data_IF_347073598203
#
_entry.id   IF_347073598203
#
_cell.length_a   1.000
_cell.length_b   1.000
_cell.length_c   1.000
_cell.angle_alpha   90.00
_cell.angle_beta   90.00
_cell.angle_gamma   90.00
#
_symmetry.space_group_name_H-M   'P 1'
#
loop_
_entity.id
_entity.type
_entity.pdbx_description
1 polymer ?
#
# COMPACT_ATOMS: atom_id res chain seq x y z
N UNK A 1 7.39 4.73 -30.14
CA UNK A 1 6.39 4.27 -29.18
C UNK A 1 6.51 4.97 -27.81
N UNK A 2 6.08 5.60 -27.35
CA UNK A 2 6.28 6.26 -25.74
C UNK A 2 7.04 4.72 -25.04
N UNK A 3 7.92 5.09 -24.24
CA UNK A 3 8.22 3.53 -22.88
C UNK A 3 7.35 3.72 -22.37
N UNK A 4 6.67 2.51 -21.95
CA UNK A 4 6.14 2.12 -21.39
C UNK A 4 6.29 2.20 -19.62
N UNK A 5 5.55 3.33 -19.18
CA UNK A 5 5.78 3.33 -17.87
C UNK A 5 5.36 2.67 -16.60
N UNK A 6 6.12 2.14 -15.76
CA UNK A 6 5.72 0.94 -14.55
C UNK A 6 6.19 1.50 -13.51
N UNK A 7 4.79 1.41 -12.46
CA UNK A 7 5.10 1.57 -11.11
C UNK A 7 4.87 0.18 -10.33
N UNK A 8 5.64 0.32 -9.57
CA UNK A 8 5.47 -1.30 -8.71
C UNK A 8 5.11 -0.49 -7.14
N UNK A 9 4.40 -0.99 -6.85
CA UNK A 9 4.26 -0.83 -5.16
C UNK A 9 4.30 -2.10 -3.85
N UNK A 10 5.05 -1.95 -2.85
CA UNK A 10 5.20 -3.23 -2.18
C UNK A 10 4.70 -3.44 -0.87
N UNK A 11 3.75 -4.61 -0.62
CA UNK A 11 2.82 -4.51 0.50
C UNK A 11 2.96 -5.50 0.94
N UNK A 12 2.60 -5.38 2.82
CA UNK A 12 2.87 -6.61 3.35
C UNK A 12 1.80 -7.91 3.18
N UNK A 13 0.41 -7.23 3.15
CA UNK A 13 -0.64 -8.74 3.22
C UNK A 13 -1.49 -8.39 2.39
N UNK A 14 -2.91 -9.09 1.82
CA UNK A 14 -3.91 -9.12 1.49
C UNK A 14 -4.71 -8.06 1.59
N UNK A 15 -5.09 -6.74 1.80
CA UNK A 15 -5.71 -5.94 1.65
C UNK A 15 -5.20 -4.01 2.31
N UNK A 16 -4.09 -4.19 2.47
CA UNK A 16 -2.85 -2.98 2.37
C UNK A 16 -3.26 -2.24 1.09
N UNK A 17 -3.06 -2.91 0.03
CA UNK A 17 -3.30 -2.34 -1.34
C UNK A 17 -3.99 -1.60 -1.48
N UNK A 18 -5.46 -2.03 -1.05
CA UNK A 18 -6.58 -1.00 -1.18
C UNK A 18 -7.06 0.10 -0.70
N UNK A 19 -6.14 -0.19 1.43
CA UNK A 19 -5.94 0.98 1.75
C UNK A 19 -4.89 2.26 1.48
N UNK A 20 -3.86 1.86 0.93
CA UNK A 20 -2.55 2.70 0.61
C UNK A 20 -2.23 3.06 -0.38
N UNK A 21 -2.78 3.84 -1.42
CA UNK A 21 -2.59 3.86 -3.07
C UNK A 21 -3.64 3.71 -3.82
N UNK A 22 -4.96 2.79 -3.52
CA UNK A 22 -6.02 1.89 -4.49
C UNK A 22 -6.22 3.34 -5.78
N UNK A 23 -6.67 4.50 -5.26
CA UNK A 23 -6.73 5.49 -6.17
C UNK A 23 -5.86 5.77 -7.30
N UNK A 24 -4.87 6.57 -6.52
CA UNK A 24 -3.79 6.49 -7.16
C UNK A 24 -3.26 5.86 -8.60
N UNK A 25 -2.67 4.08 -7.84
CA UNK A 25 -2.53 3.14 -9.01
C UNK A 25 -3.64 2.60 -10.14
N UNK A 26 -5.15 3.04 -9.94
CA UNK A 26 -6.16 3.06 -10.70
C UNK A 26 -5.99 3.92 -11.74
N UNK A 27 -5.77 5.11 -11.34
CA UNK A 27 -5.61 6.72 -11.80
C UNK A 27 -4.47 6.09 -12.77
N UNK A 28 -3.36 5.68 -12.57
CA UNK A 28 -2.03 5.34 -13.71
C UNK A 28 -2.15 4.36 -14.34
N UNK A 29 -2.87 3.00 -13.89
CA UNK A 29 -3.46 2.56 -15.06
C UNK A 29 -4.24 2.52 -15.82
N UNK A 30 -5.44 3.67 -15.60
CA UNK A 30 -6.33 4.22 -16.70
C UNK A 30 -5.98 5.10 -17.60
N UNK A 31 -4.62 5.74 -17.27
CA UNK A 31 -3.66 6.65 -18.53
C UNK A 31 -2.73 5.65 -18.87
N UNK A 32 -2.41 4.24 -18.93
CA UNK A 32 -1.84 3.43 -19.57
C UNK A 32 -0.16 3.22 -18.74
N UNK A 33 0.05 3.57 -17.27
CA UNK A 33 1.07 3.10 -17.25
C UNK A 33 0.85 1.70 -15.97
N UNK A 34 2.14 0.86 -16.78
CA UNK A 34 1.65 -0.47 -16.11
C UNK A 34 1.99 -0.65 -14.68
N UNK A 35 1.16 -1.40 -14.01
CA UNK A 35 0.62 -1.32 -12.39
C UNK A 35 1.05 -2.60 -12.06
N UNK A 36 1.87 -2.79 -11.09
CA UNK A 36 2.52 -3.84 -10.36
C UNK A 36 2.41 -4.38 -8.41
N UNK A 37 1.73 -5.21 -8.22
CA UNK A 37 1.19 -5.64 -6.82
C UNK A 37 2.82 -6.09 -6.58
N UNK A 38 3.48 -6.00 -5.47
CA UNK A 38 4.02 -7.35 -4.59
C UNK A 38 3.65 -7.16 -3.45
N UNK A 39 2.80 -8.24 -3.19
CA UNK A 39 2.39 -8.24 -1.80
C UNK A 39 3.44 -9.77 -1.20
N UNK A 40 3.84 -9.22 0.28
CA UNK A 40 4.99 -10.26 1.00
C UNK A 40 4.40 -11.50 1.53
N UNK A 41 3.37 -11.75 1.62
CA UNK A 41 2.53 -12.61 2.20
C UNK A 41 1.01 -12.92 2.28
N UNK A 42 0.94 -14.18 2.43
CA UNK A 42 -0.24 -14.67 1.99
C UNK A 42 -1.41 -14.29 3.26
N UNK A 43 -1.20 -13.38 4.52
CA UNK A 43 -1.96 -12.95 5.52
C UNK A 43 -2.06 -14.13 6.54
N UNK A 44 -1.64 -14.79 6.64
CA UNK A 44 -1.93 -16.34 7.48
C UNK A 44 -2.34 -15.91 8.82
N UNK A 45 -2.13 -14.71 9.57
CA UNK A 45 -2.07 -14.56 11.40
C UNK A 45 -3.32 -13.55 10.92
N UNK A 46 -3.94 -13.55 9.69
CA UNK A 46 -4.99 -12.58 10.00
C UNK A 46 -6.64 -12.68 10.54
N UNK A 47 -6.91 -12.31 11.32
CA UNK A 47 -8.26 -13.15 12.26
C UNK A 47 -9.30 -12.12 11.03
N UNK A 48 -10.91 -13.07 11.41
CA UNK A 48 -12.01 -12.11 10.83
C UNK A 48 -12.10 -10.66 11.58
N UNK A 49 -12.06 -9.95 10.58
CA UNK A 49 -12.58 -8.36 11.22
C UNK A 49 -13.76 -8.12 11.23
N UNK A 50 -14.43 -9.11 10.20
CA UNK A 50 -15.87 -8.37 9.17
C UNK A 50 -16.82 -8.75 10.11
N UNK A 51 -17.45 -8.72 11.69
CA UNK A 51 -18.39 -9.20 12.19
C UNK A 51 -19.83 -9.60 11.31
N UNK A 52 -20.24 -9.24 10.39
CA UNK A 52 -21.57 -9.67 9.53
C UNK A 52 -21.17 -10.86 9.20
N UNK A 53 -19.92 -11.65 8.97
CA UNK A 53 -19.88 -12.80 8.45
C UNK A 53 -20.35 -13.94 9.42
N UNK A 54 -20.51 -13.64 10.84
CA UNK A 54 -20.68 -14.49 11.74
C UNK A 54 -22.32 -14.38 11.54
N UNK A 55 -23.09 -13.55 11.59
CA UNK A 55 -24.59 -13.61 11.60
C UNK A 55 -25.02 -14.79 10.94
N UNK A 56 -26.57 -15.74 11.32
CA UNK A 56 -27.19 -16.48 10.91
C UNK A 56 -26.95 -16.66 8.76
N UNK A 57 -26.27 -17.68 8.62
CA UNK A 57 -27.07 -18.11 6.79
C UNK A 57 -25.50 -17.73 6.39
N UNK A 58 -24.24 -16.60 7.34
CA UNK A 58 -23.30 -16.19 6.71
C UNK A 58 -22.37 -17.65 6.79
N UNK A 59 -20.96 -17.08 6.29
CA UNK A 59 -20.13 -18.23 6.05
C UNK A 59 -18.99 -18.94 7.34
N UNK A 60 -19.22 -17.84 8.04
CA UNK A 60 -18.50 -18.18 9.32
C UNK A 60 -19.47 -18.49 10.55
N UNK A 61 -20.91 -18.48 10.40
CA UNK A 61 -22.30 -18.61 11.25
C UNK A 61 -21.49 -20.26 11.94
N UNK A 62 -21.29 -19.87 13.63
CA UNK A 62 -21.28 -21.08 13.97
C UNK A 62 -19.65 -21.84 14.62
N UNK A 63 -19.21 -21.43 13.79
CA UNK A 63 -17.43 -21.53 13.76
C UNK A 63 -16.86 -21.33 15.08
N UNK A 64 -15.83 -22.50 15.34
CA UNK A 64 -14.34 -21.83 16.27
C UNK A 64 -13.61 -21.17 15.92
N UNK A 65 -12.82 -20.28 16.87
CA UNK A 65 -11.86 -19.23 16.35
C UNK A 65 -10.94 -20.35 15.18
N UNK A 66 -10.33 -21.47 15.34
CA UNK A 66 -9.74 -22.12 14.43
C UNK A 66 -10.32 -22.18 13.08
N UNK A 67 -11.52 -22.91 13.17
CA UNK A 67 -12.24 -22.94 11.64
C UNK A 67 -12.17 -21.58 11.49
N UNK A 68 -12.53 -20.56 11.85
CA UNK A 68 -12.61 -19.09 11.21
C UNK A 68 -11.08 -18.62 10.50
N UNK A 69 -10.35 -18.73 11.76
CA UNK A 69 -8.73 -19.14 10.72
C UNK A 69 -8.90 -19.86 9.60
N UNK A 70 -8.99 -20.80 9.55
CA UNK A 70 -8.53 -21.52 8.55
C UNK A 70 -9.30 -21.21 7.17
N UNK A 71 -10.69 -20.75 7.82
CA UNK A 71 -11.43 -20.06 6.37
C UNK A 71 -10.66 -18.61 5.66
N UNK A 72 -11.13 -17.83 6.40
CA UNK A 72 -10.36 -16.77 6.37
C UNK A 72 -9.09 -17.15 5.45
N UNK A 73 -7.94 -17.93 5.91
CA UNK A 73 -6.62 -17.94 5.04
C UNK A 73 -6.94 -18.30 3.76
N UNK A 74 -7.99 -19.39 3.73
CA UNK A 74 -8.54 -19.81 2.66
C UNK A 74 -9.33 -19.26 1.60
N UNK A 75 -9.95 -17.83 2.03
CA UNK A 75 -10.19 -16.78 1.29
C UNK A 75 -9.18 -15.47 0.68
N UNK A 76 -8.44 -15.05 1.68
CA UNK A 76 -7.63 -14.14 1.25
C UNK A 76 -6.86 -13.83 -0.49
N UNK A 77 -6.57 -15.03 -0.75
CA UNK A 77 -6.06 -15.48 -2.21
C UNK A 77 -7.50 -14.83 -3.31
N UNK A 78 -8.42 -14.91 -2.79
CA UNK A 78 -9.28 -14.72 -3.98
C UNK A 78 -10.10 -13.00 -3.60
N UNK A 79 -9.92 -12.55 -2.39
CA UNK A 79 -10.02 -11.49 -1.74
C UNK A 79 -8.87 -10.75 -2.34
N UNK A 80 -7.50 -10.92 -2.61
CA UNK A 80 -6.65 -9.68 -3.22
C UNK A 80 -7.01 -10.06 -4.50
N UNK A 81 -7.79 -10.92 -5.20
CA UNK A 81 -7.42 -11.45 -6.58
C UNK A 81 -8.54 -10.38 -6.79
N UNK A 82 -9.62 -10.30 -6.23
CA UNK A 82 -10.90 -9.42 -6.71
C UNK A 82 -10.38 -7.96 -6.42
N UNK A 83 -9.76 -7.77 -5.32
CA UNK A 83 -9.08 -6.58 -5.18
C UNK A 83 -8.26 -5.51 -5.96
N UNK A 84 -6.98 -6.60 -6.50
CA UNK A 84 -6.49 -6.04 -7.52
C UNK A 84 -6.93 -5.96 -8.72
N UNK A 85 -7.98 -6.51 -9.22
CA UNK A 85 -8.71 -6.44 -10.56
C UNK A 85 -9.69 -5.38 -10.46
N UNK A 86 -10.36 -4.81 -9.45
CA UNK A 86 -10.68 -3.92 -8.83
C UNK A 86 -9.90 -2.31 -9.15
N UNK A 87 -8.52 -2.17 -8.49
CA UNK A 87 -7.65 -1.36 -8.32
C UNK A 87 -6.82 -1.44 -10.17
N UNK A 88 -6.87 -2.26 -10.69
CA UNK A 88 -6.18 -2.27 -12.18
C UNK A 88 -4.85 -3.05 -12.31
N UNK A 89 -4.47 -3.88 -11.41
CA UNK A 89 -2.91 -4.02 -11.36
C UNK A 89 -3.08 -4.99 -12.26
N UNK A 90 -2.04 -4.43 -12.95
CA UNK A 90 -1.33 -5.80 -14.41
C UNK A 90 -0.75 -7.33 -13.65
N UNK A 91 -0.10 -7.20 -13.01
CA UNK A 91 0.37 -8.13 -12.36
C UNK A 91 0.90 -8.21 -10.88
N UNK A 92 -0.01 -9.00 -10.04
CA UNK A 92 0.06 -9.14 -8.41
C UNK A 92 1.50 -10.41 -8.56
N UNK A 93 2.33 -10.25 -7.85
CA UNK A 93 3.36 -10.95 -7.29
C UNK A 93 3.69 -11.16 -5.78
N UNK A 94 3.14 -12.06 -5.37
CA UNK A 94 3.44 -13.05 -4.14
C UNK A 94 5.13 -13.11 -3.96
N UNK A 95 5.58 -12.52 -3.12
CA UNK A 95 6.94 -12.55 -2.56
C UNK A 95 7.26 -13.61 -1.89
N UNK A 96 6.21 -14.40 -1.40
CA UNK A 96 6.65 -15.71 -0.53
C UNK A 96 7.12 -15.89 0.86
N UNK A 97 6.79 -14.89 1.71
CA UNK A 97 6.81 -15.41 3.11
C UNK A 97 5.35 -15.16 4.06
N UNK A 98 5.61 -16.48 4.62
CA UNK A 98 4.61 -16.17 6.16
C UNK A 98 4.28 -15.09 6.29
N UNK A 99 3.10 -14.52 6.64
CA UNK A 99 3.01 -13.61 7.31
C UNK A 99 3.45 -13.78 8.94
N UNK A 100 3.49 -12.56 9.45
CA UNK A 100 4.53 -12.81 10.58
C UNK A 100 3.75 -12.67 11.93
N UNK A 101 2.41 -12.04 11.67
CA UNK A 101 1.34 -11.40 13.16
C UNK A 101 1.66 -10.32 13.30
N UNK A 102 1.26 -9.85 14.53
CA UNK A 102 1.72 -8.76 15.67
C UNK A 102 2.86 -8.95 16.24
N UNK A 103 3.79 -7.63 16.83
CA UNK A 103 5.06 -7.70 17.01
C UNK A 103 4.71 -8.80 18.53
N UNK A 104 5.87 -9.41 18.96
CA UNK A 104 5.76 -10.54 20.15
C UNK A 104 4.85 -11.35 20.68
N UNK A 105 4.10 -11.90 19.34
CA UNK A 105 3.06 -12.80 18.99
C UNK A 105 3.77 -14.00 18.99
N UNK A 106 3.28 -15.37 19.13
CA UNK A 106 4.10 -16.72 18.80
C UNK A 106 4.10 -16.59 17.57
N UNK A 107 3.50 -16.22 16.58
CA UNK A 107 4.00 -16.57 15.00
C UNK A 107 4.99 -15.81 14.51
N UNK A 108 5.61 -14.40 15.23
CA UNK A 108 6.67 -14.31 15.00
C UNK A 108 8.04 -14.94 15.57
N UNK A 109 7.52 -16.21 16.01
CA UNK A 109 9.09 -17.23 16.12
C UNK A 109 8.68 -18.04 14.48
N UNK A 110 7.91 -18.12 14.22
CA UNK A 110 7.80 -19.19 13.20
C UNK A 110 8.95 -18.84 12.31
N UNK A 111 9.80 -20.10 11.90
CA UNK A 111 10.87 -20.07 11.19
C UNK A 111 10.93 -19.54 9.26
N UNK A 112 9.38 -19.44 9.06
CA UNK A 112 9.14 -19.15 7.69
C UNK A 112 8.29 -17.67 7.65
N UNK A 113 8.42 -16.99 8.57
CA UNK A 113 7.69 -15.70 8.76
C UNK A 113 8.33 -15.07 8.34
N UNK A 114 7.92 -13.48 7.73
CA UNK A 114 8.62 -12.65 7.01
C UNK A 114 9.59 -11.70 7.86
N UNK A 115 9.15 -11.48 8.60
CA UNK A 115 9.68 -10.55 10.15
C UNK A 115 11.05 -11.06 10.60
N UNK A 116 11.22 -12.50 10.31
CA UNK A 116 12.68 -13.17 10.47
C UNK A 116 13.48 -13.47 9.35
N UNK A 117 12.63 -13.70 7.90
CA UNK A 117 13.43 -13.94 7.10
C UNK A 117 14.76 -13.02 6.99
N UNK A 118 16.01 -13.24 6.26
CA UNK A 118 17.43 -12.71 5.88
C UNK A 118 17.27 -12.12 4.94
N UNK A 119 17.54 -11.18 5.65
CA UNK A 119 17.22 -9.33 4.64
C UNK A 119 17.71 -9.48 3.35
N UNK A 120 18.58 -10.00 3.20
CA UNK A 120 19.66 -10.03 2.06
C UNK A 120 19.00 -11.20 0.82
N UNK A 121 18.56 -12.07 1.53
CA UNK A 121 17.60 -12.62 0.63
C UNK A 121 16.61 -12.21 0.52
N UNK A 122 15.58 -11.82 1.30
CA UNK A 122 14.69 -11.18 1.03
C UNK A 122 14.48 -10.35 0.02
N UNK A 123 15.71 -9.02 0.01
CA UNK A 123 15.91 -8.41 -0.93
C UNK A 123 16.21 -8.69 -2.14
N UNK A 124 17.20 -9.58 -2.24
CA UNK A 124 17.47 -10.45 -3.19
C UNK A 124 16.03 -10.60 -4.43
N UNK A 125 15.10 -11.36 -3.54
CA UNK A 125 14.23 -11.68 -4.25
C UNK A 125 13.54 -10.60 -5.01
N UNK A 126 12.89 -9.01 -3.99
CA UNK A 126 12.42 -8.17 -4.77
C UNK A 126 13.38 -7.63 -5.71
N UNK A 127 14.94 -7.34 -5.09
CA UNK A 127 15.45 -7.03 -6.77
C UNK A 127 15.17 -7.96 -8.39
N UNK A 128 14.86 -8.79 -8.37
CA UNK A 128 14.52 -9.88 -9.16
C UNK A 128 13.07 -9.75 -9.88
N UNK A 129 12.46 -9.38 -9.00
CA UNK A 129 10.97 -8.24 -9.55
C UNK A 129 11.44 -7.13 -9.75
N UNK A 130 12.10 -6.51 -9.54
CA UNK A 130 12.49 -5.02 -9.92
C UNK A 130 12.94 -5.35 -11.48
N UNK A 131 13.83 -5.90 -11.35
CA UNK A 131 15.13 -6.21 -12.58
C UNK A 131 13.91 -6.77 -13.70
N UNK A 132 12.92 -8.00 -13.44
CA UNK A 132 12.27 -7.97 -14.43
C UNK A 132 10.87 -7.25 -14.62
N UNK A 133 10.59 -6.41 -14.04
CA UNK A 133 8.96 -5.63 -14.53
C UNK A 133 9.67 -3.99 -14.40
N UNK A 134 10.78 -3.88 -14.36
CA UNK A 134 11.88 -2.51 -14.75
C UNK A 134 10.91 -1.20 -14.16
N UNK A 135 10.22 -1.04 -13.03
CA UNK A 135 9.33 -0.16 -12.51
C UNK A 135 10.57 0.70 -12.13
N UNK A 136 10.03 2.05 -13.07
CA UNK A 136 10.35 3.27 -12.94
C UNK A 136 10.00 4.12 -11.44
N UNK A 137 9.04 3.67 -11.13
CA UNK A 137 9.03 4.28 -9.69
C UNK A 137 8.33 3.15 -8.25
N UNK A 138 8.82 3.03 -7.87
CA UNK A 138 8.47 2.37 -6.70
C UNK A 138 7.81 2.69 -5.18
N UNK A 139 6.99 2.57 -4.73
CA UNK A 139 6.05 2.67 -3.78
C UNK A 139 6.30 1.49 -2.70
N UNK A 140 6.27 2.42 -1.08
CA UNK A 140 6.33 1.31 -0.18
C UNK A 140 6.27 2.10 1.21
N UNK A 141 6.43 1.28 2.45
CA UNK A 141 5.99 2.05 3.68
C UNK A 141 6.68 2.91 3.97
N UNK A 142 6.53 4.24 4.91
CA UNK A 142 7.61 5.26 5.32
C UNK A 142 8.24 4.33 6.28
N UNK A 143 9.36 5.18 6.41
CA UNK A 143 10.86 5.13 7.67
C UNK A 143 9.85 5.07 9.41
N UNK A 144 8.76 6.33 8.83
CA UNK A 144 8.34 6.81 10.16
C UNK A 144 7.05 5.82 10.51
N UNK A 145 6.84 4.46 11.11
CA UNK A 145 5.49 3.62 10.86
C UNK A 145 5.42 3.64 12.99
N UNK A 146 5.51 4.25 13.42
CA UNK A 146 5.18 4.51 15.08
C UNK A 146 3.92 4.63 15.15
N UNK A 147 2.88 4.60 13.80
CA UNK A 147 1.66 4.84 14.22
C UNK A 147 0.86 3.23 13.97
N UNK A 148 1.71 2.51 13.21
CA UNK A 148 1.10 1.18 13.26
C UNK A 148 2.25 0.34 12.85
N UNK A 149 3.35 -0.58 14.35
CA UNK A 149 4.56 -1.28 13.88
C UNK A 149 4.41 -2.49 13.39
N UNK A 150 3.55 -2.99 12.56
CA UNK A 150 3.00 -4.22 12.37
C UNK A 150 4.80 -4.55 11.29
N UNK A 151 5.50 -6.06 12.19
CA UNK A 151 6.78 -6.38 11.98
C UNK A 151 7.01 -6.39 10.33
N UNK A 152 5.69 -6.76 10.00
CA UNK A 152 6.45 -7.29 7.96
C UNK A 152 5.94 -5.78 7.48
N UNK A 153 5.49 -4.68 8.32
CA UNK A 153 5.60 -3.26 7.59
C UNK A 153 6.86 -3.03 7.99
N UNK A 154 7.23 -2.70 8.71
CA UNK A 154 8.86 -3.11 9.04
C UNK A 154 9.66 -3.18 8.05
N UNK A 155 9.74 -4.73 7.96
CA UNK A 155 10.24 -5.58 6.79
C UNK A 155 10.20 -5.27 5.67
N UNK A 156 8.96 -4.66 5.24
CA UNK A 156 8.49 -4.28 3.44
C UNK A 156 9.48 -2.81 3.74
N UNK A 157 9.22 -2.22 4.02
CA UNK A 157 10.04 -0.87 4.34
C UNK A 157 11.69 -0.88 3.79
N UNK A 158 12.03 -1.99 5.18
CA UNK A 158 13.68 -2.73 4.83
C UNK A 158 14.29 -2.97 3.63
N UNK A 159 13.44 -3.84 3.06
CA UNK A 159 13.58 -4.75 1.51
C UNK A 159 13.37 -3.81 0.49
N UNK A 160 12.61 -3.16 0.55
CA UNK A 160 12.37 -1.87 -0.77
C UNK A 160 13.41 -0.91 -0.28
N UNK A 161 13.46 -0.23 0.60
CA UNK A 161 15.13 0.77 0.57
C UNK A 161 16.18 0.17 -0.35
N UNK A 162 16.51 -0.91 0.37
CA UNK A 162 17.63 -1.63 -0.02
C UNK A 162 17.34 -2.19 -1.15
N UNK A 163 17.05 -3.10 -1.91
CA UNK A 163 16.01 -3.29 -3.13
C UNK A 163 16.36 -1.91 -4.20
N UNK A 164 15.49 -1.14 -3.95
CA UNK A 164 15.38 0.28 -4.79
C UNK A 164 17.19 0.50 -5.22
N UNK A 165 17.67 0.29 -3.87
CA UNK A 165 19.55 1.44 -4.27
C UNK A 165 20.48 -0.02 -4.57
N UNK A 166 19.55 -1.46 -4.49
CA UNK A 166 20.64 -2.44 -5.39
C UNK A 166 20.25 -3.24 -6.71
N UNK A 167 19.03 -2.63 -6.87
CA UNK A 167 18.33 -3.32 -8.53
C UNK A 167 19.23 -2.54 -9.87
N UNK A 168 20.25 -1.76 -9.57
CA UNK A 168 20.67 -0.75 -10.90
C UNK A 168 22.12 -1.38 -10.67
N UNK A 169 22.37 -1.89 -9.42
CA UNK A 169 24.15 -2.77 -9.20
C UNK A 169 24.16 -3.68 -10.32
N UNK A 170 24.92 -4.28 -11.02
CA UNK A 170 25.29 -5.45 -11.37
C UNK A 170 26.13 -6.57 -10.17
N UNK A 171 26.75 -6.26 -9.54
CA UNK A 171 27.72 -7.04 -8.10
C UNK A 171 26.83 -7.26 -7.39
N UNK A 172 25.45 -6.91 -7.44
CA UNK A 172 24.09 -7.10 -6.40
C UNK A 172 23.62 -8.09 -6.86
N UNK A 173 22.70 -9.17 -6.61
CA UNK A 173 22.31 -10.20 -6.91
C UNK A 173 22.89 -10.65 -8.68
N UNK A 174 24.33 -11.01 -8.92
CA UNK A 174 24.52 -10.92 -10.46
C UNK A 174 23.10 -12.30 -11.14
N UNK A 175 22.79 -13.04 -10.48
CA UNK A 175 21.98 -14.15 -10.84
C UNK A 175 20.05 -13.69 -11.07
N UNK A 176 20.09 -12.46 -10.25
CA UNK A 176 18.68 -11.94 -10.72
C UNK A 176 17.91 -11.11 -11.58
N UNK A 177 18.88 -11.52 -12.98
CA UNK A 177 18.63 -10.68 -14.05
C UNK A 177 19.25 -9.16 -14.64
N UNK A 178 19.10 -8.47 -15.58
CA UNK A 178 19.58 -7.77 -15.77
C UNK A 178 19.38 -6.11 -15.09
N UNK A 179 20.46 -5.98 -14.54
CA UNK A 179 20.11 -4.48 -13.95
C UNK A 179 19.17 -3.22 -14.03
N UNK A 180 18.73 -2.84 -13.06
CA UNK A 180 17.89 -1.98 -13.77
C UNK A 180 17.15 -0.60 -12.51
N UNK A 181 17.65 -0.10 -12.81
CA UNK A 181 17.43 1.23 -12.07
C UNK A 181 16.44 2.08 -11.62
N UNK A 182 15.23 1.71 -10.70
CA UNK A 182 14.09 2.64 -10.35
C UNK A 182 14.46 3.82 -9.85
N UNK A 183 14.21 4.87 -10.51
CA UNK A 183 14.17 6.01 -10.60
C UNK A 183 13.53 7.15 -9.78
N UNK A 184 12.25 6.64 -8.76
CA UNK A 184 11.49 7.38 -7.80
C UNK A 184 11.38 6.13 -6.45
N UNK A 185 11.64 6.55 -5.16
CA UNK A 185 10.79 6.08 -4.43
C UNK A 185 10.01 6.67 -3.42
N UNK A 186 9.04 6.29 -3.39
CA UNK A 186 7.93 7.44 -2.53
C UNK A 186 7.44 6.34 -1.21
N UNK A 187 7.30 6.67 -0.26
CA UNK A 187 6.28 6.73 0.99
C UNK A 187 5.16 6.87 0.96
N UNK A 188 4.26 5.83 1.32
CA UNK A 188 3.03 5.99 1.85
C UNK A 188 2.50 6.94 3.22
N UNK A 189 1.96 7.66 3.39
CA UNK A 189 1.64 8.36 4.27
C UNK A 189 0.06 8.89 4.73
N UNK A 190 -0.29 8.66 6.28
CA UNK A 190 -1.56 9.04 6.56
C UNK A 190 -1.63 10.71 6.48
N UNK A 191 -2.10 11.48 6.06
CA UNK A 191 -1.70 13.47 6.38
C UNK A 191 -2.94 13.26 7.40
N UNK A 192 -1.89 13.73 8.18
CA UNK A 192 -2.65 14.72 9.53
C UNK A 192 -4.28 15.75 8.89
N UNK A 193 -3.65 16.30 7.66
CA UNK A 193 -4.71 17.39 6.69
C UNK A 193 -5.71 16.27 6.17
N UNK A 194 -5.34 15.15 5.43
CA UNK A 194 -6.53 14.33 5.16
C UNK A 194 -7.68 13.68 6.36
N UNK A 195 -7.10 13.08 7.40
CA UNK A 195 -7.64 13.07 8.56
C UNK A 195 -8.47 13.89 9.07
N UNK A 196 -8.15 15.00 9.17
CA UNK A 196 -8.90 16.05 9.71
C UNK A 196 -10.27 16.70 8.66
N UNK A 197 -9.93 16.62 7.12
CA UNK A 197 -10.88 16.84 6.24
C UNK A 197 -12.40 15.74 6.64
N UNK A 198 -11.60 14.32 6.23
CA UNK A 198 -12.37 13.48 6.54
C UNK A 198 -13.56 12.95 7.89
N UNK A 199 -12.68 13.95 9.23
CA UNK A 199 -13.54 13.83 10.47
C UNK A 199 -14.26 15.07 10.35
N UNK A 200 -14.14 16.40 9.90
CA UNK A 200 -15.14 17.25 9.72
C UNK A 200 -16.37 16.58 8.49
N UNK A 201 -15.85 15.96 7.10
CA UNK A 201 -16.73 15.72 6.24
C UNK A 201 -18.05 14.60 7.32
N UNK A 202 -17.34 13.54 7.92
CA UNK A 202 -18.36 12.41 8.57
C UNK A 202 -18.91 13.71 9.80
N UNK A 203 -18.96 14.43 10.66
CA UNK A 203 -19.19 15.31 11.20
C UNK A 203 -20.23 15.88 10.50
N UNK A 204 -20.27 16.48 9.58
CA UNK A 204 -21.29 17.51 8.30
C UNK A 204 -22.36 15.75 7.79
N UNK A 205 -22.05 14.79 7.68
CA UNK A 205 -22.85 14.10 6.58
C UNK A 205 -23.76 13.12 7.54
N UNK A 206 -22.61 12.64 8.93
CA UNK A 206 -23.23 11.63 9.62
C UNK A 206 -23.51 11.91 10.89
N UNK A 207 -22.95 13.16 11.18
CA UNK A 207 -23.32 13.73 12.71
C UNK A 207 -22.26 13.13 14.02
N UNK A 208 -21.24 12.33 13.24
CA UNK A 208 -20.69 11.63 14.53
C UNK A 208 -19.34 11.24 13.28
N UNK A 209 -18.31 10.75 13.91
CA UNK A 209 -16.81 10.31 13.64
C UNK A 209 -16.36 9.01 14.09
N UNK A 210 -15.80 8.06 13.46
CA UNK A 210 -15.14 7.37 14.18
C UNK A 210 -13.85 7.58 14.89
N UNK A 211 -12.94 8.75 14.61
CA UNK A 211 -12.07 8.97 14.88
C UNK A 211 -12.09 10.38 16.24
N UNK A 212 -11.49 9.78 16.93
CA UNK A 212 -11.48 10.62 18.44
C UNK A 212 -10.31 11.31 18.35
N UNK A 213 -10.27 11.79 20.60
CA UNK A 213 -8.95 12.29 20.43
C UNK A 213 -7.75 11.66 20.07
N UNK A 214 -7.54 10.38 20.64
CA UNK A 214 -6.02 9.51 20.57
C UNK A 214 -5.97 9.86 19.28
N UNK A 215 -6.67 9.58 18.17
CA UNK A 215 -5.94 9.95 16.78
C UNK A 215 -5.73 11.54 16.34
N UNK A 216 -5.91 12.25 17.14
CA UNK A 216 -5.48 13.67 16.92
C UNK A 216 -4.50 13.89 17.62
N UNK A 217 -3.97 13.14 18.59
CA UNK A 217 -2.94 13.35 19.53
C UNK A 217 -1.72 12.71 18.97
N UNK A 218 -1.74 11.49 18.05
CA UNK A 218 -0.68 11.31 16.87
C UNK A 218 0.17 12.38 16.02
N UNK A 219 1.78 11.78 16.30
CA UNK A 219 2.56 12.72 15.63
C UNK A 219 2.12 12.47 14.67
N UNK A 220 2.00 13.90 13.64
CA UNK A 220 1.81 13.60 11.89
C UNK A 220 2.93 14.12 11.32
N UNK A 221 2.71 13.99 10.13
CA UNK A 221 3.87 14.00 9.35
C UNK A 221 3.95 14.60 8.27
N UNK A 222 2.95 15.28 8.21
CA UNK A 222 2.47 16.62 7.12
C UNK A 222 3.43 17.24 6.65
N UNK A 223 4.43 17.83 7.09
CA UNK A 223 5.60 18.48 6.48
C UNK A 223 6.76 17.62 5.89
N UNK A 224 6.56 16.26 6.11
CA UNK A 224 7.17 15.78 4.86
C UNK A 224 6.60 15.34 3.81
N UNK A 225 5.12 15.41 3.78
CA UNK A 225 4.68 15.39 2.23
C UNK A 225 4.90 15.92 0.97
N UNK A 226 5.51 15.66 0.16
CA UNK A 226 6.09 16.20 -1.15
C UNK A 226 5.45 16.00 -2.00
N UNK A 227 4.26 15.34 -2.25
CA UNK A 227 4.21 15.04 -3.28
C UNK A 227 1.88 14.88 -3.30
N UNK A 228 1.20 15.48 -4.22
CA UNK A 228 -0.21 15.21 -4.29
C UNK A 228 -0.71 14.52 -5.61
N UNK A 229 -1.41 13.45 -5.28
CA UNK A 229 -1.61 13.16 -6.34
C UNK A 229 -3.21 13.22 -6.86
N UNK A 230 -4.22 13.83 -7.64
CA UNK A 230 -5.50 14.15 -7.58
C UNK A 230 -6.03 12.79 -8.38
N UNK A 231 -7.04 12.32 -6.79
CA UNK A 231 -7.39 11.02 -7.38
C UNK A 231 -9.17 11.06 -7.55
N UNK A 232 -9.57 12.33 -7.53
CA UNK A 232 -11.15 12.67 -7.00
C UNK A 232 -12.36 11.67 -7.72
N UNK A 233 -12.01 11.46 -9.15
CA UNK A 233 -12.69 10.45 -9.65
C UNK A 233 -12.44 8.79 -9.41
N UNK A 234 -11.50 8.64 -8.77
CA UNK A 234 -11.08 6.88 -8.56
C UNK A 234 -11.01 6.77 -7.27
N UNK A 235 -12.01 7.54 -6.27
CA UNK A 235 -12.27 6.79 -5.27
C UNK A 235 -12.95 5.34 -4.88
N UNK A 236 -13.48 5.17 -6.23
CA UNK A 236 -14.35 3.88 -6.39
C UNK A 236 -13.46 2.81 -6.50
N UNK A 237 -11.84 3.13 -6.68
CA UNK A 237 -11.16 1.96 -7.08
C UNK A 237 -11.01 1.48 -4.90
N UNK A 238 -10.46 2.15 -4.26
CA UNK A 238 -10.48 2.06 -3.16
C UNK A 238 -11.65 1.63 -2.27
N UNK A 239 -12.60 1.95 -2.63
CA UNK A 239 -14.01 1.50 -2.13
C UNK A 239 -14.65 0.28 -2.34
N UNK A 240 -14.05 -0.04 -3.71
CA UNK A 240 -14.21 -1.64 -4.62
C UNK A 240 -13.51 -2.67 -3.96
N UNK A 241 -12.40 -2.16 -3.85
CA UNK A 241 -11.15 -3.22 -3.07
C UNK A 241 -11.03 -3.69 -1.96
N UNK A 242 -11.73 -2.61 -1.07
CA UNK A 242 -11.67 -2.89 0.20
C UNK A 242 -13.23 -3.54 0.53
N UNK A 243 -14.26 -2.98 -0.22
CA UNK A 243 -15.36 -4.49 -0.38
C UNK A 243 -15.01 -5.61 -0.49
N UNK A 244 -13.39 -5.84 -1.37
CA UNK A 244 -13.05 -7.23 -1.91
C UNK A 244 -12.49 -7.97 -0.85
N UNK A 245 -12.48 -7.59 0.08
CA UNK A 245 -11.49 -7.80 1.52
C UNK A 245 -12.63 -8.16 2.43
N UNK A 246 -13.75 -9.02 2.25
CA UNK A 246 -14.47 -9.14 3.19
C UNK A 246 -14.68 -9.48 4.28
N UNK A 247 -13.17 -10.27 4.17
CA UNK A 247 -12.64 -10.90 5.57
C UNK A 247 -12.43 -9.92 6.85
N UNK A 248 -11.65 -9.00 6.23
CA UNK A 248 -10.80 -7.98 6.72
C UNK A 248 -11.56 -6.33 6.93
N UNK A 249 -12.53 -6.14 6.08
CA UNK A 249 -13.52 -4.93 5.64
C UNK A 249 -14.96 -5.56 6.11
N UNK A 250 -15.59 -4.65 7.40
CA UNK A 250 -16.70 -4.52 7.26
C UNK A 250 -17.00 -3.51 6.22
N UNK A 251 -18.44 -3.58 5.61
CA UNK A 251 -18.90 -2.96 4.09
C UNK A 251 -19.71 -1.63 5.11
N UNK A 252 -20.20 -2.49 6.53
CA UNK A 252 -20.80 -1.12 7.01
C UNK A 252 -20.14 -0.11 8.35
N UNK A 253 -18.57 -0.43 8.21
CA UNK A 253 -17.92 0.57 9.15
C UNK A 253 -17.80 1.87 8.77
N UNK A 254 -17.98 2.97 9.25
CA UNK A 254 -18.41 4.11 9.22
C UNK A 254 -16.54 4.87 8.97
N UNK A 255 -15.67 3.55 9.32
CA UNK A 255 -13.98 4.24 9.41
C UNK A 255 -13.60 4.01 7.60
N UNK A 256 -14.52 3.44 6.95
CA UNK A 256 -14.08 2.91 5.68
C UNK A 256 -15.40 3.79 4.66
N UNK A 257 -16.40 3.32 4.79
CA UNK A 257 -17.39 4.06 4.38
C UNK A 257 -18.56 5.02 5.07
N UNK A 258 -18.35 5.55 6.01
CA UNK A 258 -19.11 6.65 6.20
C UNK A 258 -19.00 8.25 5.81
N UNK A 259 -18.02 8.03 4.86
CA UNK A 259 -18.33 8.78 3.26
C UNK A 259 -18.37 8.07 2.11
N UNK A 260 -19.45 8.66 1.38
CA UNK A 260 -19.27 8.54 -0.45
C UNK A 260 -17.94 8.80 -1.05
N UNK A 261 -18.23 8.03 -2.30
CA UNK A 261 -16.91 8.65 -3.31
C UNK A 261 -17.08 9.71 -3.41
N UNK A 262 -18.49 10.19 -3.51
CA UNK A 262 -18.40 11.96 -4.37
C UNK A 262 -18.26 12.55 -2.88
N UNK A 263 -18.54 12.32 -1.61
CA UNK A 263 -18.51 13.23 -0.88
C UNK A 263 -16.60 12.94 -0.28
N UNK A 264 -16.24 11.79 -0.38
CA UNK A 264 -14.38 11.87 -0.22
C UNK A 264 -13.74 13.00 -1.24
N UNK A 265 -14.51 12.61 -2.30
CA UNK A 265 -13.72 13.75 -3.43
C UNK A 265 -13.92 15.36 -2.67
N UNK A 266 -14.85 15.46 -2.53
CA UNK A 266 -15.57 17.15 -2.14
C UNK A 266 -14.61 17.30 -0.94
N UNK A 267 -14.58 17.19 -0.05
CA UNK A 267 -13.11 16.97 1.13
C UNK A 267 -12.31 16.92 1.12
N UNK A 268 -11.47 15.86 0.62
CA UNK A 268 -10.12 15.47 0.42
C UNK A 268 -9.68 14.99 -1.07
N UNK A 269 -9.50 15.23 -2.21
CA UNK A 269 -9.40 14.56 -4.03
C UNK A 269 -8.23 14.44 -3.83
N UNK A 270 -7.30 14.11 -3.14
CA UNK A 270 -6.04 14.06 -2.52
C UNK A 270 -5.05 12.88 -2.19
N UNK A 271 -4.27 12.05 -2.90
CA UNK A 271 -3.41 11.09 -1.81
C UNK A 271 -2.19 11.40 -2.00
N UNK A 272 -1.89 12.02 -0.66
CA UNK A 272 -0.59 12.15 -0.09
C UNK A 272 0.55 11.69 -0.28
N UNK A 273 1.38 12.02 -0.78
CA UNK A 273 3.06 10.83 -0.38
C UNK A 273 4.22 11.96 -0.61
N UNK A 274 5.54 10.63 0.08
CA UNK A 274 6.69 11.47 0.41
C UNK A 274 7.60 10.55 -0.49
N UNK A 275 7.90 11.34 -1.77
CA UNK A 275 9.05 11.22 -2.22
C UNK A 275 10.78 11.08 -1.46
N UNK A 276 10.88 10.28 -1.07
CA UNK A 276 12.24 9.81 -0.33
C UNK A 276 13.33 9.50 -0.93
N UNK A 277 13.46 9.03 -2.59
CA UNK A 277 14.79 9.40 -2.87
C UNK A 277 13.67 9.72 -4.55
N UNK A 278 14.84 10.41 -5.27
CA UNK A 278 14.60 11.27 -6.76
C UNK A 278 16.03 10.60 -7.23
N UNK A 279 16.09 10.47 -8.60
CA UNK A 279 17.33 10.11 -8.99
C UNK A 279 17.24 10.99 -10.83
N UNK A 280 15.92 11.85 -11.05
CA UNK A 280 15.69 12.45 -11.59
C UNK A 280 15.15 13.72 -10.90
N UNK A 281 15.74 14.53 -10.35
CA UNK A 281 15.76 15.92 -10.06
C UNK A 281 15.90 15.78 -8.47
N UNK A 282 15.26 17.23 -8.30
CA UNK A 282 15.97 17.51 -6.71
C UNK A 282 14.04 16.74 -5.86
N UNK A 283 14.12 16.50 -4.71
CA UNK A 283 12.98 16.25 -3.49
C UNK A 283 12.39 17.65 -3.75
N UNK A 284 11.23 17.83 -4.05
CA UNK A 284 10.61 19.09 -3.90
C UNK A 284 10.56 19.30 -2.45
N UNK A 285 10.35 20.51 -2.16
CA UNK A 285 9.85 21.43 -0.46
C UNK A 285 9.09 21.83 -0.65
N UNK A 286 7.70 21.56 -0.32
CA UNK A 286 6.27 22.21 -0.50
C UNK A 286 6.29 23.15 1.01
N UNK A 287 6.60 23.27 1.79
CA UNK A 287 7.23 24.48 2.95
C UNK A 287 8.38 25.35 2.66
N UNK A 288 9.15 25.09 1.77
CA UNK A 288 9.87 26.57 1.57
C UNK A 288 9.04 27.63 0.89
N UNK A 289 9.97 28.70 0.94
CA UNK A 289 9.20 30.21 0.13
C UNK A 289 8.88 29.77 -1.50
N UNK A 290 7.73 29.63 -1.92
CA UNK A 290 7.58 29.35 -3.40
C UNK A 290 7.26 27.74 -3.35
N UNK A 291 7.28 27.15 -2.77
CA UNK A 291 7.71 25.47 -2.92
C UNK A 291 6.28 24.77 -3.10
N UNK A 292 6.04 23.80 -4.02
CA UNK A 292 5.05 23.56 -4.68
C UNK A 292 5.35 21.83 -4.38
N UNK A 293 3.88 21.27 -4.18
CA UNK A 293 3.93 19.85 -4.50
C UNK A 293 4.09 19.21 -6.08
N UNK A 294 4.84 17.96 -5.92
CA UNK A 294 4.87 17.41 -7.30
C UNK A 294 3.28 16.77 -7.56
N UNK A 295 2.78 16.81 -8.58
CA UNK A 295 1.66 16.29 -8.67
C UNK A 295 1.18 15.13 -10.02
N UNK A 296 2.49 14.61 -10.09
CA UNK A 296 2.86 13.56 -10.73
C UNK A 296 4.20 12.41 -10.43
N UNK A 297 3.75 11.02 -9.91
CA UNK A 297 4.84 10.16 -9.66
C UNK A 297 5.68 10.19 -10.55
N UNK A 298 5.54 10.28 -11.58
CA UNK A 298 6.56 10.22 -12.88
C UNK A 298 7.12 11.76 -13.52
N UNK A 299 7.07 12.85 -12.50
CA UNK A 299 7.73 13.83 -13.08
C UNK A 299 8.79 13.47 -12.88
N UNK A 300 9.87 14.40 -13.51
CA UNK A 300 10.95 14.42 -14.44
C UNK A 300 11.43 12.70 -14.51
N UNK A 301 10.70 11.98 -14.47
CA UNK A 301 11.00 10.49 -15.05
C UNK A 301 10.73 10.69 -16.86
N UNK A 302 12.30 9.84 -17.29
CA UNK A 302 12.62 10.26 -18.84
C UNK A 302 11.53 9.28 -19.71
N UNK A 303 10.82 9.65 -20.74
CA UNK A 303 9.76 9.11 -21.52
C UNK A 303 10.59 7.62 -21.71
N UNK A 304 12.01 7.51 -22.18
CA UNK A 304 12.83 6.04 -22.37
C UNK A 304 13.87 5.69 -21.42
N UNK A 305 13.72 4.66 -20.35
CA UNK A 305 14.37 4.17 -19.75
C UNK A 305 15.79 3.30 -20.06
N UNK A 306 16.90 4.11 -21.04
CA UNK A 306 17.95 3.44 -21.30
C UNK A 306 18.47 2.73 -20.35
N UNK A 307 18.42 1.00 -20.85
CA UNK A 307 18.84 0.13 -20.63
C UNK A 307 20.35 0.29 -19.83
#
# INVERSE_FOLDING_TARGET
MAADRTIMTVHAHPDDEASKGAPTLAKYHDVGVRTILVCCTGGEEGDLQNPSLREPGQPFHGMTPEEERELVVSMRPAELEASAKVIGFDEVIMLGYRDSGMADTPPNEHPDCFHRADLDEATGRLVAHIRRTRPQVVITYSDDQQGYPHPDHLRVHDISVLAFDRAGDPDWYPDAGEPFQPLKLYYSTWSRRRLVAMHEGLLRHQGESPFDEAWFERPDTDHRVTTRIDVGDYFWARTGALKAHATQVDPSAAFWFGLTDEQLRDVYPWEDWILARSLVGDVPDPYADGGEYEHDLFEGVPAEVTS
#
